data_IF_781709103153
#
_entry.id   IF_781709103153
#
_cell.length_a   1.000
_cell.length_b   1.000
_cell.length_c   1.000
_cell.angle_alpha   90.00
_cell.angle_beta   90.00
_cell.angle_gamma   90.00
#
_symmetry.space_group_name_H-M   'P 1'
#
loop_
_entity.id
_entity.type
_entity.pdbx_description
1 polymer ?
#
# COMPACT_ATOMS: atom_id res chain seq x y z
N UNK A 1 -11.31 21.53 -6.27
CA UNK A 1 -10.45 20.56 -6.04
C UNK A 1 -10.26 19.95 -4.47
N UNK A 2 -10.34 18.44 -4.23
CA UNK A 2 -10.97 18.06 -2.74
C UNK A 2 -9.33 17.89 -2.49
N UNK A 3 -9.05 19.12 -1.27
CA UNK A 3 -7.63 18.99 -0.41
C UNK A 3 -7.76 17.73 0.41
N UNK A 4 -6.68 17.10 0.98
CA UNK A 4 -6.03 16.00 1.78
C UNK A 4 -6.68 17.51 3.55
N UNK A 5 -6.95 16.43 4.02
CA UNK A 5 -7.36 16.86 5.00
C UNK A 5 -6.54 16.42 6.59
N UNK A 6 -5.28 16.09 6.22
CA UNK A 6 -4.13 15.56 7.61
C UNK A 6 -3.92 16.11 8.36
N UNK A 7 -3.46 17.31 7.99
CA UNK A 7 -3.05 18.38 9.51
C UNK A 7 -4.09 19.10 10.11
N UNK A 8 -5.55 18.68 9.80
CA UNK A 8 -6.75 19.41 10.61
C UNK A 8 -6.79 17.92 11.26
N UNK A 9 -6.65 16.76 10.82
CA UNK A 9 -6.85 15.79 12.01
C UNK A 9 -5.37 15.84 12.97
N UNK A 10 -4.60 15.79 12.61
CA UNK A 10 -3.57 15.86 13.53
C UNK A 10 -3.51 17.15 14.44
N UNK A 11 -3.91 18.26 14.07
CA UNK A 11 -4.51 19.28 14.70
C UNK A 11 -5.30 19.50 16.07
N UNK A 12 -6.78 18.59 15.80
CA UNK A 12 -7.34 18.20 16.54
C UNK A 12 -6.91 17.11 17.67
N UNK A 13 -5.96 16.21 17.13
CA UNK A 13 -5.68 15.00 18.10
C UNK A 13 -4.39 15.52 19.12
N UNK A 14 -3.52 16.11 18.48
CA UNK A 14 -3.08 17.10 19.55
C UNK A 14 -3.60 18.32 20.58
N UNK A 15 -4.89 19.02 20.05
CA UNK A 15 -5.62 19.58 20.93
C UNK A 15 -6.40 18.60 22.01
N UNK A 16 -6.54 17.46 21.93
CA UNK A 16 -7.41 16.53 22.42
C UNK A 16 -6.38 16.23 23.74
N UNK A 17 -5.51 15.92 23.22
CA UNK A 17 -4.11 15.30 23.84
C UNK A 17 -3.47 16.43 24.73
N UNK A 18 -2.99 17.66 24.74
CA UNK A 18 -2.50 18.66 25.30
C UNK A 18 -2.35 18.54 26.92
N UNK A 19 -3.71 18.33 27.47
CA UNK A 19 -4.36 18.10 28.75
C UNK A 19 -4.23 16.51 28.62
N UNK A 20 -2.52 16.69 30.20
CA UNK A 20 -2.37 14.76 30.57
C UNK A 20 -3.67 14.16 31.06
N UNK A 21 -4.88 14.00 30.61
CA UNK A 21 -6.02 13.20 30.90
C UNK A 21 -5.56 11.74 31.54
N UNK A 22 -6.89 10.80 31.99
CA UNK A 22 -6.56 9.60 31.90
C UNK A 22 -5.70 8.67 30.56
N UNK A 23 -5.39 7.42 30.35
CA UNK A 23 -5.23 7.19 29.64
C UNK A 23 -6.52 6.70 29.04
N UNK A 24 -8.01 6.52 29.50
CA UNK A 24 -8.91 6.05 28.60
C UNK A 24 -9.45 7.46 28.22
N UNK A 25 -8.93 9.18 28.20
CA UNK A 25 -9.61 10.12 27.51
C UNK A 25 -8.22 9.91 26.27
N UNK A 26 -7.30 9.42 26.46
CA UNK A 26 -5.97 8.79 25.39
C UNK A 26 -6.48 8.46 24.38
N UNK A 27 -6.86 7.06 24.52
CA UNK A 27 -7.70 6.07 23.83
C UNK A 27 -9.05 6.65 23.32
N UNK A 28 -9.37 7.52 23.89
CA UNK A 28 -10.72 7.93 23.31
C UNK A 28 -10.46 9.28 21.86
N UNK A 29 -9.35 9.93 22.42
CA UNK A 29 -8.87 10.95 21.28
C UNK A 29 -8.12 10.32 19.80
N UNK A 30 -7.31 8.76 20.53
CA UNK A 30 -7.04 8.22 19.56
C UNK A 30 -7.65 7.42 18.35
N UNK A 31 -8.62 6.86 19.48
CA UNK A 31 -9.83 6.41 18.12
C UNK A 31 -10.37 7.34 17.46
N UNK A 32 -10.78 8.26 18.30
CA UNK A 32 -11.21 9.59 16.95
C UNK A 32 -10.68 10.06 15.92
N UNK A 33 -8.88 10.25 16.64
CA UNK A 33 -7.94 10.30 15.26
C UNK A 33 -7.97 9.69 14.38
N UNK A 34 -7.93 8.34 14.33
CA UNK A 34 -8.09 7.26 13.30
C UNK A 34 -9.33 7.55 12.71
N UNK A 35 -10.27 7.60 13.24
CA UNK A 35 -11.17 8.19 12.05
C UNK A 35 -11.30 9.17 11.53
N UNK A 36 -11.13 10.32 12.03
CA UNK A 36 -10.57 11.68 11.31
C UNK A 36 -9.29 11.01 9.45
N UNK A 37 -8.32 10.47 9.99
CA UNK A 37 -7.19 9.60 9.04
C UNK A 37 -8.12 8.98 8.00
N UNK A 38 -9.12 8.01 8.84
CA UNK A 38 -9.32 7.31 7.95
C UNK A 38 -10.68 7.60 6.53
N UNK A 39 -11.26 8.79 7.47
CA UNK A 39 -12.21 9.39 6.38
C UNK A 39 -11.22 10.50 5.40
N UNK A 40 -10.09 10.74 5.28
CA UNK A 40 -9.78 11.38 4.53
C UNK A 40 -9.00 10.73 3.79
N UNK A 41 -8.61 9.24 3.82
CA UNK A 41 -8.02 8.44 3.05
C UNK A 41 -7.87 8.94 1.25
N UNK A 42 -9.13 8.80 0.82
CA UNK A 42 -9.21 9.07 -0.48
C UNK A 42 -9.30 10.58 -1.02
N UNK A 43 -8.65 11.44 -0.19
CA UNK A 43 -8.14 12.99 -0.73
C UNK A 43 -6.67 12.95 -0.11
N UNK A 44 -5.50 12.04 0.07
CA UNK A 44 -4.71 11.78 0.76
C UNK A 44 -4.01 10.79 0.38
N UNK A 45 -4.02 10.23 -0.81
CA UNK A 45 -3.38 9.22 -1.27
C UNK A 45 -2.12 9.27 -1.44
N UNK A 46 -1.54 10.61 -1.75
CA UNK A 46 0.09 10.21 -2.21
C UNK A 46 0.41 11.57 -1.02
N UNK A 47 -0.10 11.98 0.24
CA UNK A 47 0.36 12.58 1.22
C UNK A 47 1.27 11.95 1.88
N UNK A 48 2.57 12.50 2.15
CA UNK A 48 3.17 11.67 3.63
C UNK A 48 3.15 11.62 4.78
N UNK A 49 2.44 12.33 5.55
CA UNK A 49 1.94 12.45 6.56
C UNK A 49 0.68 11.67 7.20
N UNK A 50 -0.12 11.57 6.01
CA UNK A 50 -1.44 10.67 5.77
C UNK A 50 -0.78 9.49 5.92
N UNK A 51 0.45 8.79 5.78
CA UNK A 51 0.78 7.36 5.76
C UNK A 51 1.15 6.82 6.95
N UNK A 52 2.18 8.22 7.39
CA UNK A 52 2.93 8.48 8.69
C UNK A 52 1.95 8.34 9.91
N UNK A 53 1.10 9.45 9.60
CA UNK A 53 0.07 9.47 11.03
C UNK A 53 -1.32 7.70 10.78
N UNK A 54 -1.10 6.97 9.97
CA UNK A 54 -1.41 5.86 9.31
C UNK A 54 -1.03 4.79 10.36
N UNK A 55 0.45 4.96 10.30
CA UNK A 55 1.37 4.08 10.64
C UNK A 55 1.63 4.48 12.24
N UNK A 56 1.79 5.80 12.60
CA UNK A 56 1.84 6.12 13.82
C UNK A 56 0.99 5.87 15.10
N UNK A 57 -0.71 5.64 14.30
CA UNK A 57 -1.65 5.33 14.92
C UNK A 57 -1.82 4.20 15.60
N UNK A 58 -1.50 2.85 14.83
CA UNK A 58 -1.56 1.45 14.96
C UNK A 58 -0.45 1.26 16.24
N UNK A 59 1.11 1.59 15.91
CA UNK A 59 1.68 1.38 17.01
C UNK A 59 1.39 2.59 18.75
N UNK A 60 0.33 3.35 18.27
CA UNK A 60 0.07 4.13 19.55
C UNK A 60 -1.08 3.14 20.02
N UNK A 61 -1.93 2.96 19.19
CA UNK A 61 -2.74 2.20 19.84
C UNK A 61 -2.18 1.09 21.08
N UNK A 62 -1.07 0.45 19.79
CA UNK A 62 -0.44 -0.89 20.74
C UNK A 62 0.49 -0.31 22.10
N UNK A 63 1.07 0.72 22.23
CA UNK A 63 1.83 0.78 23.08
C UNK A 63 0.47 1.46 24.46
N UNK A 64 -0.43 1.80 24.08
CA UNK A 64 -1.41 1.92 25.45
C UNK A 64 -2.66 1.28 25.61
N UNK A 65 -2.48 0.11 24.69
CA UNK A 65 -3.60 -0.91 25.10
C UNK A 65 -4.65 -0.28 24.82
N UNK A 66 -5.06 0.20 23.64
CA UNK A 66 -6.43 1.12 23.32
C UNK A 66 -6.99 -0.40 22.63
N UNK A 67 -8.59 -0.10 23.09
CA UNK A 67 -9.07 -0.96 22.31
C UNK A 67 -9.72 -0.06 21.00
N UNK A 68 -9.85 -0.96 19.98
CA UNK A 68 -10.03 -0.57 18.31
C UNK A 68 -11.53 0.43 18.39
N UNK A 69 -12.56 -0.48 19.23
CA UNK A 69 -13.61 0.13 19.73
C UNK A 69 -13.93 0.83 20.77
N UNK A 70 -14.83 1.71 20.70
CA UNK A 70 -15.39 2.44 21.77
C UNK A 70 -15.50 3.76 21.57
N UNK A 71 -15.71 4.49 22.81
CA UNK A 71 -16.85 6.06 22.28
C UNK A 71 -15.07 6.83 22.21
N UNK A 72 -16.05 7.50 20.83
CA UNK A 72 -15.40 8.88 20.47
C UNK A 72 -15.64 10.05 20.59
N UNK A 73 -14.66 11.38 20.81
CA UNK A 73 -15.02 12.43 21.05
C UNK A 73 -15.03 12.68 19.94
N UNK A 74 -15.96 13.00 19.53
CA UNK A 74 -17.04 13.69 18.53
C UNK A 74 -17.86 14.84 19.00
N UNK A 75 -17.63 16.01 17.90
CA UNK A 75 -18.92 17.17 18.40
C UNK A 75 -19.89 16.73 18.09
N UNK A 76 -20.74 16.43 19.23
CA UNK A 76 -22.42 16.13 18.75
C UNK A 76 -22.97 17.71 17.51
N UNK A 77 -23.15 16.63 16.19
CA UNK A 77 -23.71 17.88 15.82
C UNK A 77 -25.05 16.04 15.48
N UNK A 78 -26.22 16.50 16.13
CA UNK A 78 -27.35 15.03 16.01
C UNK A 78 -27.88 15.97 14.69
N UNK A 79 -27.40 14.80 13.83
CA UNK A 79 -28.80 14.98 12.60
C UNK A 79 -29.27 13.64 12.76
N UNK A 80 -30.66 13.27 13.18
CA UNK A 80 -31.72 12.50 13.50
C UNK A 80 -30.89 11.43 12.32
N UNK A 81 -30.91 10.15 12.22
CA UNK A 81 -30.53 9.16 11.47
C UNK A 81 -31.93 9.07 10.33
N UNK A 82 -31.93 8.98 8.93
CA UNK A 82 -32.82 8.86 8.43
C UNK A 82 -33.24 7.42 8.79
N UNK A 83 -34.78 6.85 8.46
CA UNK A 83 -35.22 5.71 8.82
C UNK A 83 -34.31 4.89 7.99
N UNK A 84 -34.91 3.16 8.83
CA UNK A 84 -33.90 2.50 8.79
C UNK A 84 -33.92 1.24 7.42
N UNK A 85 -33.55 1.55 6.11
CA UNK A 85 -34.28 0.77 4.82
C UNK A 85 -33.32 -0.73 5.12
N UNK A 86 -33.83 -1.57 4.97
CA UNK A 86 -32.82 -2.75 5.34
C UNK A 86 -31.74 -3.11 4.28
N UNK A 87 -30.68 -3.46 4.69
CA UNK A 87 -29.57 -3.19 3.81
C UNK A 87 -29.74 -4.13 2.41
N UNK A 88 -29.41 -3.38 1.27
CA UNK A 88 -29.49 -4.44 0.04
C UNK A 88 -27.44 -5.09 0.75
N UNK A 89 -27.87 -6.62 0.13
CA UNK A 89 -26.22 -7.40 0.16
C UNK A 89 -24.60 -6.78 0.04
N UNK A 90 -24.50 -5.80 0.30
CA UNK A 90 -23.44 -5.02 0.58
C UNK A 90 -22.55 -5.36 1.31
N UNK A 91 -21.31 -6.40 0.86
CA UNK A 91 -19.80 -7.01 0.97
C UNK A 91 -19.54 -5.65 1.75
N UNK A 92 -19.55 -6.15 3.29
CA UNK A 92 -18.68 -5.20 3.75
C UNK A 92 -16.99 -5.36 3.70
N UNK A 93 -16.08 -4.41 3.06
CA UNK A 93 -15.39 -4.55 3.09
C UNK A 93 -14.04 -5.12 4.40
N UNK A 94 -13.90 -6.14 4.30
CA UNK A 94 -12.96 -6.84 5.26
C UNK A 94 -11.81 -5.99 5.68
N UNK A 95 -11.38 -5.30 6.73
CA UNK A 95 -10.22 -4.29 6.95
C UNK A 95 -9.28 -5.21 7.68
N UNK A 96 -8.60 -6.30 6.22
CA UNK A 96 -7.48 -6.98 6.54
C UNK A 96 -7.34 -6.51 5.35
N UNK A 97 -6.08 -6.45 4.93
CA UNK A 97 -5.69 -6.59 3.86
C UNK A 97 -5.31 -7.38 2.91
N UNK A 98 -6.33 -7.21 1.73
CA UNK A 98 -6.66 -8.49 0.80
C UNK A 98 -5.83 -8.94 0.51
N UNK A 99 -5.43 -9.70 0.30
CA UNK A 99 -4.10 -10.67 -0.48
C UNK A 99 -4.31 -10.02 -1.39
N UNK A 100 -3.66 -9.59 -2.67
CA UNK A 100 -4.06 -9.26 -3.53
C UNK A 100 -3.39 -9.89 -4.53
N UNK A 101 -4.81 -10.90 -4.61
CA UNK A 101 -4.82 -11.82 -5.85
C UNK A 101 -5.34 -11.28 -7.26
N UNK A 102 -3.71 -11.53 -7.87
CA UNK A 102 -4.09 -10.53 -9.40
C UNK A 102 -5.23 -11.54 -9.79
N UNK A 103 -5.37 -13.20 -10.03
CA UNK A 103 -6.65 -13.61 -10.79
C UNK A 103 -8.18 -12.89 -10.06
N UNK A 104 -8.11 -12.76 -9.15
CA UNK A 104 -9.06 -12.57 -7.88
C UNK A 104 -9.76 -11.24 -8.52
N UNK A 105 -9.05 -10.27 -9.11
CA UNK A 105 -9.23 -8.99 -9.87
C UNK A 105 -10.16 -8.79 -11.33
N UNK A 106 -9.66 -10.33 -11.76
CA UNK A 106 -10.25 -10.53 -13.02
C UNK A 106 -11.90 -10.54 -12.85
N UNK A 107 -12.35 -9.79 -14.20
CA UNK A 107 -13.92 -10.01 -14.20
C UNK A 107 -14.62 -11.82 -13.75
N UNK A 108 -15.69 -11.81 -13.62
CA UNK A 108 -15.86 -12.79 -13.23
C UNK A 108 -15.92 -13.89 -14.40
N UNK A 109 -16.33 -13.57 -15.55
CA UNK A 109 -16.55 -14.28 -16.96
C UNK A 109 -15.30 -14.21 -17.38
N UNK A 110 -14.16 -13.23 -17.11
CA UNK A 110 -12.74 -13.45 -18.29
C UNK A 110 -12.36 -14.56 -18.40
N UNK A 111 -11.42 -14.82 -19.61
CA UNK A 111 -10.53 -16.38 -20.02
C UNK A 111 -9.52 -15.91 -18.89
N UNK A 112 -8.98 -17.36 -18.17
CA UNK A 112 -7.71 -17.47 -17.88
C UNK A 112 -6.78 -16.46 -18.41
N UNK A 113 -5.47 -15.70 -17.73
CA UNK A 113 -4.83 -15.33 -18.00
C UNK A 113 -3.26 -15.79 -18.37
N UNK A 114 -3.11 -15.90 -19.85
CA UNK A 114 -2.02 -16.01 -20.38
C UNK A 114 -0.57 -15.50 -19.56
N UNK A 115 -0.07 -16.59 -19.42
CA UNK A 115 1.27 -16.24 -18.64
C UNK A 115 2.41 -16.70 -19.52
N UNK A 116 3.17 -15.43 -19.72
CA UNK A 116 4.64 -15.47 -20.81
C UNK A 116 5.62 -15.62 -19.61
N UNK A 117 6.75 -16.33 -20.21
CA UNK A 117 7.74 -16.26 -19.11
C UNK A 117 9.21 -15.75 -19.75
N UNK A 118 10.28 -14.79 -19.29
CA UNK A 118 11.12 -14.49 -19.53
C UNK A 118 12.12 -15.11 -18.84
N UNK A 119 13.54 -15.70 -18.93
CA UNK A 119 14.73 -16.34 -18.47
C UNK A 119 15.83 -15.45 -18.48
N UNK A 120 16.76 -15.09 -17.94
CA UNK A 120 18.10 -14.79 -17.88
C UNK A 120 19.30 -15.28 -17.31
N UNK A 121 20.08 -16.14 -17.58
CA UNK A 121 20.91 -17.21 -16.98
C UNK A 121 22.51 -17.06 -17.63
N UNK A 122 23.39 -17.53 -16.84
CA UNK A 122 24.47 -18.34 -17.70
C UNK A 122 25.19 -16.63 -18.26
N UNK A 123 25.91 -17.23 -19.57
CA UNK A 123 27.00 -16.06 -19.81
C UNK A 123 25.98 -15.19 -20.94
N UNK A 124 25.09 -14.18 -20.88
CA UNK A 124 24.11 -13.90 -20.57
C UNK A 124 23.31 -14.74 -21.53
N UNK A 125 22.69 -16.15 -21.61
CA UNK A 125 21.56 -16.40 -22.54
C UNK A 125 20.14 -15.50 -21.99
N UNK A 126 19.65 -15.40 -22.77
CA UNK A 126 17.86 -14.67 -22.67
C UNK A 126 17.18 -15.52 -23.62
N UNK A 127 16.09 -16.11 -22.44
CA UNK A 127 15.11 -16.36 -23.11
C UNK A 127 14.11 -15.34 -23.08
N UNK A 128 13.16 -14.68 -24.15
CA UNK A 128 12.35 -13.56 -24.41
C UNK A 128 11.08 -13.96 -23.71
N UNK A 129 10.05 -13.49 -23.90
CA UNK A 129 8.67 -13.84 -23.48
C UNK A 129 7.74 -14.92 -25.06
N UNK A 130 8.66 -14.41 -25.99
CA UNK A 130 8.01 -15.35 -27.17
C UNK A 130 8.87 -16.68 -27.26
N UNK A 131 9.27 -16.71 -26.20
CA UNK A 131 10.64 -18.02 -26.23
C UNK A 131 11.58 -18.50 -27.57
N UNK A 132 12.33 -17.08 -27.94
CA UNK A 132 13.21 -16.73 -28.41
C UNK A 132 14.44 -16.75 -27.63
N UNK A 133 15.33 -17.66 -28.57
CA UNK A 133 16.98 -17.37 -27.66
C UNK A 133 17.79 -16.46 -27.85
N UNK A 134 18.44 -15.96 -27.43
CA UNK A 134 19.40 -14.91 -27.13
C UNK A 134 20.57 -15.07 -26.80
N UNK A 135 22.09 -15.12 -27.19
CA UNK A 135 23.27 -14.82 -25.94
C UNK A 135 23.56 -13.85 -26.48
N UNK A 136 24.10 -12.79 -25.56
CA UNK A 136 24.29 -11.21 -25.47
C UNK A 136 25.63 -10.84 -24.98
N UNK A 137 26.48 -10.35 -25.37
CA UNK A 137 27.66 -10.14 -24.67
C UNK A 137 27.09 -8.11 -24.12
N UNK A 138 26.66 -8.42 -23.21
CA UNK A 138 25.86 -6.84 -22.23
C UNK A 138 27.06 -6.75 -20.90
N UNK A 139 27.86 -5.69 -20.99
CA UNK A 139 28.43 -5.45 -20.12
C UNK A 139 27.78 -4.12 -19.03
N UNK A 140 27.81 -3.98 -17.67
CA UNK A 140 26.59 -2.96 -16.86
C UNK A 140 25.25 -3.30 -17.00
N UNK A 141 24.66 -2.18 -16.39
CA UNK A 141 23.37 -1.95 -16.17
C UNK A 141 22.61 -2.15 -17.25
N UNK A 142 21.15 -3.03 -17.39
CA UNK A 142 20.39 -3.38 -18.80
C UNK A 142 19.01 -3.28 -18.02
N UNK A 143 18.09 -3.04 -18.89
CA UNK A 143 16.80 -3.12 -18.79
C UNK A 143 16.34 -4.20 -19.21
N UNK A 144 15.78 -5.80 -17.99
CA UNK A 144 15.21 -6.51 -18.76
C UNK A 144 13.21 -6.41 -19.22
N UNK A 145 13.15 -6.00 -18.02
CA UNK A 145 11.88 -5.59 -18.69
C UNK A 145 11.66 -3.73 -17.96
N UNK A 146 11.10 -3.41 -18.77
CA UNK A 146 10.75 -2.05 -18.24
C UNK A 146 9.49 -1.52 -19.03
N UNK A 147 8.49 -1.57 -17.75
CA UNK A 147 6.93 -1.44 -18.56
C UNK A 147 6.55 -0.39 -17.73
N UNK A 148 4.73 0.01 -17.84
CA UNK A 148 3.82 0.66 -16.75
C UNK A 148 3.66 -0.05 -15.34
N UNK A 149 3.78 -0.97 -15.36
CA UNK A 149 3.69 -2.42 -14.51
C UNK A 149 4.90 -2.92 -12.94
N UNK A 150 5.76 -2.78 -13.65
CA UNK A 150 7.13 -3.40 -13.82
C UNK A 150 8.27 -3.19 -14.61
N UNK A 151 9.60 -2.91 -13.29
CA UNK A 151 10.97 -2.43 -14.06
C UNK A 151 11.78 -3.69 -13.64
N UNK A 152 12.76 -4.42 -13.75
CA UNK A 152 13.92 -5.11 -14.13
C UNK A 152 14.81 -5.13 -14.62
N UNK A 153 16.10 -4.62 -13.54
CA UNK A 153 17.23 -4.08 -14.08
C UNK A 153 18.36 -5.11 -13.52
N UNK A 154 19.09 -6.19 -14.12
CA UNK A 154 20.20 -6.79 -14.34
C UNK A 154 21.62 -6.15 -14.71
N UNK A 155 22.38 -6.09 -13.48
CA UNK A 155 23.97 -5.81 -14.23
C UNK A 155 24.95 -6.65 -14.11
N UNK A 156 25.11 -7.21 -15.40
CA UNK A 156 26.51 -7.81 -15.92
C UNK A 156 27.99 -7.61 -15.72
N UNK A 157 28.68 -8.39 -15.68
CA UNK A 157 30.15 -8.19 -15.52
C UNK A 157 30.93 -9.31 -15.89
N UNK A 158 32.26 -9.13 -16.59
CA UNK A 158 32.83 -10.27 -17.74
C UNK A 158 33.16 -11.30 -16.20
N UNK A 159 33.04 -12.44 -16.72
CA UNK A 159 33.26 -13.93 -16.03
C UNK A 159 34.59 -13.22 -15.93
N UNK A 160 35.65 -13.48 -16.80
CA UNK A 160 37.37 -13.08 -16.66
C UNK A 160 37.63 -11.44 -17.08
N UNK A 161 38.82 -10.84 -16.24
CA UNK A 161 39.05 -9.72 -17.30
C UNK A 161 39.62 -10.26 -18.73
N UNK A 162 39.04 -8.98 -19.58
CA UNK A 162 39.00 -9.30 -20.97
C UNK A 162 38.33 -10.24 -21.59
N UNK A 163 37.39 -10.83 -20.77
CA UNK A 163 37.02 -12.04 -21.77
C UNK A 163 35.48 -11.03 -22.43
N UNK A 164 34.86 -11.88 -23.29
CA UNK A 164 33.36 -11.66 -24.17
C UNK A 164 32.52 -11.82 -23.09
N UNK A 165 32.70 -12.69 -22.58
CA UNK A 165 31.64 -13.61 -21.76
C UNK A 165 31.14 -12.45 -20.69
N UNK A 166 30.35 -12.24 -20.35
CA UNK A 166 29.88 -11.33 -18.98
C UNK A 166 28.49 -12.34 -18.17
N UNK A 167 28.53 -12.45 -17.33
CA UNK A 167 27.53 -12.63 -16.34
C UNK A 167 26.66 -12.14 -15.72
N UNK A 168 25.43 -12.48 -14.81
CA UNK A 168 25.04 -11.45 -14.11
C UNK A 168 25.32 -11.35 -12.49
N UNK A 169 25.46 -10.25 -12.48
CA UNK A 169 26.28 -10.19 -10.94
C UNK A 169 24.93 -9.34 -9.89
N UNK A 170 24.13 -8.66 -10.57
CA UNK A 170 23.01 -7.90 -10.24
C UNK A 170 21.56 -7.74 -10.29
#
# INVERSE_FOLDING_TARGET
>A
TLQCKILKCNSEFWASTSSSGPEEEFCTALRAYNNCVRRTARTCRGDLAYHSAQHGIEDLMSQHNCSKEGPTTQPRARTPPPPVQPPPDVNVPSDKPELCHYERSLPRNAAPPNYTHCGFFGDPHLRTFNDDFQTCKVEGAWPLIHNKYLSVQVTNTPVVPGSSATATSK
#
